data_IF_833245515012
#
_entry.id   IF_833245515012
#
_cell.length_a   1.000
_cell.length_b   1.000
_cell.length_c   1.000
_cell.angle_alpha   90.00
_cell.angle_beta   90.00
_cell.angle_gamma   90.00
#
_symmetry.space_group_name_H-M   'P 1'
#
loop_
_entity.id
_entity.type
_entity.pdbx_description
1 polymer ?
#
# COMPACT_ATOMS: atom_id res chain seq x y z
N UNK A 1 25.84 -47.81 -34.11
CA UNK A 1 25.72 -47.14 -33.64
C UNK A 1 26.48 -46.14 -33.38
N UNK A 2 25.27 -45.00 -34.24
CA UNK A 2 26.32 -42.99 -34.58
C UNK A 2 25.86 -42.62 -33.24
N UNK A 3 26.83 -42.04 -32.49
CA UNK A 3 26.70 -41.12 -31.58
C UNK A 3 26.84 -40.00 -32.40
N UNK A 4 25.28 -39.48 -32.04
CA UNK A 4 25.10 -38.32 -32.50
C UNK A 4 25.54 -36.88 -30.88
N UNK A 5 27.11 -36.74 -31.77
CA UNK A 5 27.75 -35.52 -29.98
C UNK A 5 27.81 -34.27 -30.58
N UNK A 6 26.14 -33.84 -31.27
CA UNK A 6 26.27 -32.49 -31.45
C UNK A 6 25.30 -31.40 -30.59
N UNK A 7 24.89 -31.74 -29.34
CA UNK A 7 24.16 -31.34 -28.21
C UNK A 7 25.19 -30.81 -27.25
N UNK A 8 25.38 -29.76 -26.78
CA UNK A 8 26.15 -29.15 -25.81
C UNK A 8 26.93 -28.30 -25.39
N UNK A 9 27.56 -27.44 -26.40
CA UNK A 9 27.99 -26.26 -26.53
C UNK A 9 26.61 -25.18 -26.79
N UNK A 10 25.75 -25.01 -26.26
CA UNK A 10 25.13 -23.47 -26.70
C UNK A 10 26.62 -22.78 -26.63
N UNK A 11 26.21 -22.05 -27.96
CA UNK A 11 27.14 -21.39 -28.43
C UNK A 11 27.69 -19.69 -27.28
N UNK A 12 28.43 -19.57 -26.64
CA UNK A 12 28.99 -18.67 -25.53
C UNK A 12 28.06 -17.49 -25.94
N UNK A 13 28.59 -16.63 -27.60
CA UNK A 13 27.68 -16.06 -28.43
C UNK A 13 26.53 -15.88 -28.24
N UNK A 14 25.21 -16.91 -28.51
CA UNK A 14 23.95 -16.78 -28.27
C UNK A 14 23.69 -16.96 -26.83
N UNK A 15 24.59 -16.92 -25.91
CA UNK A 15 23.91 -17.19 -24.35
C UNK A 15 24.55 -15.60 -24.15
N UNK A 16 25.78 -15.22 -24.36
CA UNK A 16 25.80 -13.49 -24.21
C UNK A 16 24.62 -12.60 -25.13
N UNK A 17 24.25 -12.68 -26.09
CA UNK A 17 23.37 -12.23 -27.05
C UNK A 17 22.13 -12.21 -26.54
N UNK A 18 21.34 -13.33 -25.43
CA UNK A 18 20.61 -13.82 -25.25
C UNK A 18 20.32 -12.75 -23.88
N UNK A 19 21.71 -12.95 -23.03
CA UNK A 19 21.61 -11.74 -21.51
C UNK A 19 21.72 -10.47 -21.78
N UNK A 20 22.36 -9.96 -22.97
CA UNK A 20 22.31 -8.64 -23.49
C UNK A 20 20.93 -8.08 -23.77
N UNK A 21 20.60 -8.90 -24.69
CA UNK A 21 18.70 -8.61 -25.08
C UNK A 21 18.00 -8.19 -23.53
N UNK A 22 17.99 -9.44 -22.79
CA UNK A 22 17.22 -9.63 -21.62
C UNK A 22 17.56 -7.75 -20.92
N UNK A 23 19.03 -7.76 -20.39
CA UNK A 23 19.30 -6.75 -19.76
C UNK A 23 18.98 -5.62 -20.77
N UNK A 24 18.84 -5.02 -21.74
CA UNK A 24 18.59 -4.11 -22.24
C UNK A 24 16.94 -3.83 -22.49
N UNK A 25 16.34 -5.27 -22.69
CA UNK A 25 14.84 -4.93 -22.29
C UNK A 25 14.08 -4.48 -20.97
N UNK A 26 14.82 -4.93 -19.91
CA UNK A 26 14.83 -4.51 -18.08
C UNK A 26 14.94 -3.23 -18.15
N UNK A 27 16.06 -2.79 -18.78
CA UNK A 27 16.58 -0.96 -19.13
C UNK A 27 15.45 -0.69 -19.19
N UNK A 28 15.08 -0.84 -20.60
CA UNK A 28 13.77 -0.35 -21.11
C UNK A 28 12.98 -0.23 -20.53
N UNK A 29 12.10 -1.64 -19.72
CA UNK A 29 11.39 -1.54 -19.31
C UNK A 29 11.59 -0.65 -17.60
N UNK A 30 12.73 -0.81 -17.42
CA UNK A 30 12.44 0.36 -16.23
C UNK A 30 12.30 2.21 -15.77
N UNK A 31 13.08 2.14 -17.66
CA UNK A 31 13.18 3.75 -17.90
C UNK A 31 11.38 3.72 -18.42
N UNK A 32 11.16 3.02 -18.83
CA UNK A 32 9.34 2.99 -19.23
C UNK A 32 8.75 2.94 -17.92
N UNK A 33 8.55 2.33 -17.38
CA UNK A 33 8.37 1.82 -15.59
C UNK A 33 8.62 3.48 -14.91
N UNK A 34 9.71 3.85 -14.93
CA UNK A 34 10.13 4.91 -13.98
C UNK A 34 9.17 6.46 -14.81
N UNK A 35 8.63 6.32 -15.77
CA UNK A 35 8.36 7.31 -16.65
C UNK A 35 6.21 7.53 -16.72
N UNK A 36 6.02 6.27 -15.90
CA UNK A 36 4.48 6.25 -15.61
C UNK A 36 4.64 7.28 -14.49
N UNK A 37 3.71 8.11 -14.45
CA UNK A 37 3.63 9.16 -13.30
C UNK A 37 3.01 7.98 -12.11
N UNK A 38 3.66 7.95 -10.85
CA UNK A 38 2.90 7.47 -9.55
C UNK A 38 1.36 8.00 -8.47
N UNK A 39 0.85 8.37 -10.23
CA UNK A 39 -0.49 8.81 -9.89
C UNK A 39 -1.67 7.96 -10.07
N UNK A 40 -1.51 6.54 -10.07
CA UNK A 40 -2.05 5.64 -9.44
C UNK A 40 -1.47 5.50 -7.73
N UNK A 41 -2.21 6.06 -7.10
CA UNK A 41 -2.01 5.84 -5.58
C UNK A 41 -2.03 4.01 -5.04
N UNK A 42 -0.74 3.63 -5.04
CA UNK A 42 -0.32 2.28 -4.96
C UNK A 42 -1.04 1.27 -4.06
N UNK A 43 -1.54 0.29 -3.66
CA UNK A 43 -2.38 0.32 -2.46
C UNK A 43 -1.02 0.05 -1.35
N UNK A 44 -0.26 -0.16 -1.34
CA UNK A 44 0.75 -0.60 -0.34
C UNK A 44 0.75 0.94 0.06
N UNK A 45 0.26 2.19 -0.34
CA UNK A 45 0.78 3.31 0.69
C UNK A 45 -0.67 4.12 1.21
N UNK A 46 -1.85 3.26 1.28
CA UNK A 46 -2.73 3.45 1.80
C UNK A 46 -2.49 2.22 2.81
N UNK A 47 -1.83 0.55 2.68
CA UNK A 47 -1.67 -0.06 3.54
C UNK A 47 -0.68 0.46 4.74
N UNK A 48 0.33 1.27 4.11
CA UNK A 48 1.49 1.69 4.96
C UNK A 48 0.97 3.05 6.12
N UNK A 49 -0.10 3.75 5.05
CA UNK A 49 -0.57 4.49 6.37
C UNK A 49 -1.54 4.08 7.00
N UNK A 50 -2.40 2.60 6.74
CA UNK A 50 -3.01 1.85 7.67
C UNK A 50 -2.38 1.45 8.95
N UNK A 51 -0.63 0.94 8.23
CA UNK A 51 -0.17 0.24 9.55
C UNK A 51 0.58 1.68 10.51
N UNK A 52 0.88 2.87 10.15
CA UNK A 52 1.16 3.57 10.76
C UNK A 52 0.11 4.20 11.75
N UNK A 53 -1.22 4.63 11.48
CA UNK A 53 -2.23 4.85 12.37
C UNK A 53 -2.64 3.92 13.38
N UNK A 54 -2.55 2.70 12.72
CA UNK A 54 -2.85 1.38 13.58
C UNK A 54 -1.69 1.08 14.85
N UNK A 55 -0.40 1.30 14.62
CA UNK A 55 0.70 0.91 15.44
C UNK A 55 0.51 2.71 16.41
N UNK A 56 0.11 4.17 16.19
CA UNK A 56 -0.52 4.88 16.83
C UNK A 56 -1.13 4.72 18.02
N UNK A 57 -2.41 4.17 17.44
CA UNK A 57 -3.56 3.74 18.64
C UNK A 57 -3.34 2.59 18.94
N UNK A 58 -1.83 1.74 19.08
CA UNK A 58 -1.32 0.92 19.55
C UNK A 58 -2.05 -0.65 19.89
N UNK A 59 -1.57 -1.79 20.95
CA UNK A 59 -2.27 -2.60 20.79
C UNK A 59 -3.61 -3.15 21.90
N UNK A 60 -4.26 -1.64 21.89
CA UNK A 60 -5.18 -1.95 22.55
C UNK A 60 -6.60 -1.70 22.20
N UNK A 61 -7.75 -1.31 22.77
CA UNK A 61 -9.08 -0.89 21.58
C UNK A 61 -8.61 0.43 21.43
N UNK A 62 -8.62 0.76 20.27
CA UNK A 62 -8.78 2.29 19.68
C UNK A 62 -9.67 3.27 20.23
N UNK A 63 -8.63 4.56 20.68
CA UNK A 63 -9.53 5.40 20.95
C UNK A 63 -9.84 6.22 20.00
N UNK A 64 -11.10 6.94 19.73
CA UNK A 64 -11.58 8.16 18.78
C UNK A 64 -10.72 9.29 18.78
N UNK A 65 -10.52 9.50 20.24
CA UNK A 65 -9.70 10.67 20.32
C UNK A 65 -8.71 10.52 19.83
N UNK A 66 -7.71 9.65 19.84
CA UNK A 66 -6.27 9.65 19.66
C UNK A 66 -6.15 9.33 17.89
N UNK A 67 -7.05 9.35 17.01
CA UNK A 67 -7.19 9.56 15.62
C UNK A 67 -6.74 10.75 14.99
N UNK A 68 -7.03 11.71 15.43
CA UNK A 68 -6.80 12.88 15.36
C UNK A 68 -4.84 13.43 15.58
N UNK A 69 -4.58 12.80 16.64
CA UNK A 69 -3.44 12.85 16.45
C UNK A 69 -2.48 12.29 15.76
N UNK A 70 -3.18 10.51 15.26
CA UNK A 70 -2.27 9.79 14.21
C UNK A 70 -1.91 10.04 13.13
N UNK A 71 -3.60 10.88 12.88
CA UNK A 71 -3.64 11.26 11.52
C UNK A 71 -2.79 12.05 11.22
N UNK A 72 -2.35 13.43 11.96
CA UNK A 72 -1.30 14.40 12.25
C UNK A 72 0.18 14.23 11.98
N UNK A 73 0.53 12.98 12.39
CA UNK A 73 1.79 12.07 12.68
C UNK A 73 1.91 11.77 11.28
N UNK A 74 1.42 11.64 9.99
CA UNK A 74 1.52 11.10 8.71
C UNK A 74 2.81 12.17 8.11
N UNK A 75 3.54 11.89 7.82
CA UNK A 75 4.38 13.15 7.27
C UNK A 75 3.84 13.31 5.91
N UNK A 76 3.67 14.71 5.59
CA UNK A 76 2.99 15.38 4.70
C UNK A 76 2.84 15.46 2.95
N UNK A 77 3.11 14.09 2.41
CA UNK A 77 2.83 13.99 0.97
C UNK A 77 2.07 13.83 0.37
N UNK A 78 1.05 13.56 1.59
CA UNK A 78 -0.67 12.91 0.57
C UNK A 78 -1.73 13.42 1.28
N UNK A 79 -2.54 13.77 0.98
CA UNK A 79 -4.50 13.73 1.73
C UNK A 79 -4.59 12.51 1.67
N UNK A 80 -5.13 12.69 2.97
CA UNK A 80 -5.85 11.21 3.62
C UNK A 80 -6.75 11.63 4.64
N UNK A 81 -7.83 10.63 4.27
CA UNK A 81 -9.37 10.56 5.65
C UNK A 81 -8.87 9.13 6.27
N UNK A 82 -8.90 9.36 7.42
CA UNK A 82 -8.98 8.11 8.20
C UNK A 82 -10.75 7.88 8.84
N UNK A 83 -11.36 6.81 8.61
CA UNK A 83 -12.80 6.89 8.82
C UNK A 83 -12.72 5.62 9.84
N UNK A 84 -13.11 5.88 11.14
CA UNK A 84 -13.50 4.57 12.48
C UNK A 84 -14.97 4.45 12.17
N UNK A 85 -14.79 3.53 12.19
CA UNK A 85 -16.93 3.22 11.93
C UNK A 85 -16.97 1.87 13.07
N UNK A 86 -17.72 2.39 13.85
CA UNK A 86 -18.68 1.13 14.42
C UNK A 86 -19.86 0.76 14.31
N UNK A 87 -20.93 -0.31 14.39
CA UNK A 87 -22.46 -0.51 14.09
C UNK A 87 -23.09 0.44 14.60
N UNK A 88 -22.82 1.78 15.44
CA UNK A 88 -23.38 2.82 16.14
C UNK A 88 -22.74 4.31 15.87
N UNK A 89 -21.88 4.40 15.48
CA UNK A 89 -20.93 5.57 15.61
C UNK A 89 -19.77 5.28 14.55
N UNK A 90 -19.49 6.67 14.11
CA UNK A 90 -18.24 6.73 12.95
C UNK A 90 -18.39 8.17 13.38
N UNK A 91 -16.77 8.00 13.22
CA UNK A 91 -15.61 8.74 13.58
C UNK A 91 -14.76 9.29 12.13
N UNK A 92 -14.40 10.70 11.74
CA UNK A 92 -13.90 10.40 10.59
C UNK A 92 -12.50 11.22 10.67
N UNK A 93 -11.84 11.50 10.24
CA UNK A 93 -11.05 12.79 10.15
C UNK A 93 -10.10 13.08 9.04
N UNK A 94 -9.55 14.00 8.43
CA UNK A 94 -9.12 14.49 7.38
C UNK A 94 -10.24 14.96 6.18
N UNK A 95 -9.60 15.65 5.18
CA UNK A 95 -10.55 16.36 4.21
C UNK A 95 -11.99 15.23 3.53
N UNK A 96 -12.89 15.57 2.60
CA UNK A 96 -13.66 14.65 2.71
C UNK A 96 -13.34 13.70 1.50
N UNK A 97 -13.27 12.58 1.25
CA UNK A 97 -12.86 12.05 -0.11
C UNK A 97 -13.09 12.18 -1.04
N UNK A 98 -12.34 12.64 -2.30
CA UNK A 98 -12.41 12.51 -3.14
C UNK A 98 -13.76 11.31 -4.11
N UNK A 99 -14.11 12.29 -5.50
CA UNK A 99 -15.09 11.30 -6.12
C UNK A 99 -14.03 10.36 -6.88
N UNK A 100 -13.05 10.69 -7.06
CA UNK A 100 -11.81 10.09 -8.31
C UNK A 100 -11.32 8.95 -7.55
N UNK A 101 -10.93 8.01 -8.13
CA UNK A 101 -10.09 6.97 -7.42
C UNK A 101 -9.17 7.29 -6.39
N UNK A 102 -9.62 6.61 -5.51
CA UNK A 102 -8.53 7.19 -3.58
C UNK A 102 -8.17 5.16 -3.52
N UNK A 103 -7.25 5.50 -2.79
CA UNK A 103 -6.88 4.01 -2.60
C UNK A 103 -7.65 3.64 -0.80
N UNK A 104 -7.74 2.74 -0.42
CA UNK A 104 -8.89 2.09 0.31
C UNK A 104 -8.12 1.38 1.40
N UNK A 105 -7.38 1.28 2.62
CA UNK A 105 -6.93 0.07 3.36
C UNK A 105 -8.38 0.34 4.47
N UNK A 106 -8.32 -1.09 4.86
CA UNK A 106 -9.32 -0.96 5.88
C UNK A 106 -9.01 -2.34 6.73
N UNK A 107 -9.26 -1.78 8.26
CA UNK A 107 -8.99 -3.13 9.40
C UNK A 107 -10.13 -3.12 10.32
N UNK A 108 -9.91 -4.60 10.82
CA UNK A 108 -11.54 -4.34 11.90
C UNK A 108 -10.68 -4.41 13.20
N UNK A 109 -11.26 -3.50 13.87
CA UNK A 109 -9.99 -3.39 15.18
C UNK A 109 -11.32 -3.11 16.29
N UNK A 110 -10.85 -3.41 17.41
CA UNK A 110 -11.66 -2.79 18.69
C UNK A 110 -11.59 -1.31 18.84
N UNK A 111 -12.84 -0.64 19.01
CA UNK A 111 -12.89 0.72 19.00
C UNK A 111 -13.25 1.06 21.02
N UNK A 112 -12.60 1.68 21.32
CA UNK A 112 -13.02 2.09 22.59
C UNK A 112 -14.39 3.05 22.61
N UNK A 113 -15.87 2.89 22.61
CA UNK A 113 -17.05 3.93 22.54
C UNK A 113 -16.85 4.72 23.53
N UNK A 114 -16.83 4.28 24.76
CA UNK A 114 -16.74 4.84 26.00
C UNK A 114 -16.02 4.81 27.26
N UNK A 115 -15.47 4.95 28.38
CA UNK A 115 -14.61 4.55 29.27
C UNK A 115 -14.78 3.32 29.45
N UNK A 116 -15.85 2.88 29.06
CA UNK A 116 -15.80 0.82 29.61
C UNK A 116 -16.95 0.32 28.44
N UNK A 117 -16.97 0.56 27.61
CA UNK A 117 -17.70 -0.20 26.16
C UNK A 117 -16.65 -0.04 25.12
N UNK A 118 -16.16 -1.51 25.13
CA UNK A 118 -15.65 -1.75 23.50
C UNK A 118 -16.33 -2.26 22.74
N UNK A 119 -16.51 -1.50 21.15
CA UNK A 119 -17.33 -2.47 20.44
C UNK A 119 -15.96 -2.93 19.00
N UNK A 120 -16.50 -3.71 18.51
CA UNK A 120 -15.62 -4.23 17.25
C UNK A 120 -16.14 -3.23 16.25
N UNK A 121 -15.09 -2.07 15.78
CA UNK A 121 -15.26 -1.67 14.83
C UNK A 121 -14.30 -1.65 13.24
N UNK A 122 -14.41 -0.99 12.31
CA UNK A 122 -13.74 -0.95 11.42
C UNK A 122 -12.67 0.45 11.04
N UNK A 123 -11.88 0.06 11.51
CA UNK A 123 -11.00 1.66 10.53
C UNK A 123 -10.80 1.40 9.09
N UNK A 124 -10.52 2.56 8.34
CA UNK A 124 -10.56 2.82 6.95
C UNK A 124 -9.59 3.84 6.70
N UNK A 125 -8.36 3.90 5.91
CA UNK A 125 -7.53 4.78 5.58
C UNK A 125 -7.86 5.42 4.08
N UNK A 126 -8.29 6.20 3.55
CA UNK A 126 -8.35 6.93 2.69
C UNK A 126 -7.03 7.48 2.20
N UNK A 127 -6.61 7.15 1.13
CA UNK A 127 -4.94 8.21 0.33
C UNK A 127 -4.97 8.55 -0.72
N UNK A 128 -4.80 10.09 -1.19
CA UNK A 128 -4.79 10.65 -2.85
C UNK A 128 -3.89 12.13 -2.66
N UNK A 129 -3.67 12.07 -3.90
CA UNK A 129 -2.52 13.53 -3.82
C UNK A 129 -3.06 14.05 -4.72
#
# INVERSE_FOLDING_TARGET
MSRSSGRAQVEPTAALAAVLALTAALGVYGVAYAQVPLDAASPAHADAALAHVDGHLGPGPADPAGLAAAVRGVPGTYSMNATLRTATRTWAVGPPRPAARADTAATALPVRVSNATVRPGRLSVVVWR
#
